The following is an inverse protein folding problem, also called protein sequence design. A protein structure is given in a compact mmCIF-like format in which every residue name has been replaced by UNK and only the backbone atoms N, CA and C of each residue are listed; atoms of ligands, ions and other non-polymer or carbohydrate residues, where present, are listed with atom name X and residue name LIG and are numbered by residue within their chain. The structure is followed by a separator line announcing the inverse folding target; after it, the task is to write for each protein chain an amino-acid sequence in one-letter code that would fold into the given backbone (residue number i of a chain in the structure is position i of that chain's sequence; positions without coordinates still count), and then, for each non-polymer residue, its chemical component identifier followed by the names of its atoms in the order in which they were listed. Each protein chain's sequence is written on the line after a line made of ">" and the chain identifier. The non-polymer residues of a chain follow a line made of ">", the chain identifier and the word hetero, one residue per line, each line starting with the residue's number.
data_IF_597000653231
#
_entry.id   IF_597000653231
#
_cell.length_a   1.000
_cell.length_b   1.000
_cell.length_c   1.000
_cell.angle_alpha   90.00
_cell.angle_beta   90.00
_cell.angle_gamma   90.00
#
_symmetry.space_group_name_H-M   'P 1'
#
loop_
_entity.id
_entity.type
_entity.pdbx_description
1 polymer ?
#
# COMPACT_ATOMS: atom_id res chain seq x y z
N UNK A 1 4.19 27.33 -5.61
CA UNK A 1 2.99 28.34 -5.66
C UNK A 1 1.72 27.36 -5.19
N UNK A 2 1.16 27.50 -3.99
CA UNK A 2 0.12 27.17 -2.74
C UNK A 2 -1.16 28.20 -3.64
N UNK A 3 -2.22 27.15 -4.48
CA UNK A 3 -3.38 27.65 -4.10
C UNK A 3 -4.40 27.23 -3.18
N UNK A 4 -5.03 28.09 -2.42
CA UNK A 4 -5.68 27.54 -1.33
C UNK A 4 -7.62 27.43 -2.13
N UNK A 5 -7.72 26.10 -1.86
CA UNK A 5 -9.39 25.35 -1.99
C UNK A 5 -10.13 25.69 -0.65
N UNK A 6 -10.96 27.06 -0.73
CA UNK A 6 -12.10 26.77 0.07
C UNK A 6 -13.46 26.53 0.24
N UNK A 7 -13.34 25.36 1.24
CA UNK A 7 -14.82 24.86 1.16
C UNK A 7 -15.20 23.69 1.64
N UNK A 8 -16.03 23.34 2.59
CA UNK A 8 -16.36 22.35 3.44
C UNK A 8 -15.79 21.28 4.58
N UNK A 9 -15.99 21.84 5.82
CA UNK A 9 -15.67 21.09 6.81
C UNK A 9 -16.45 19.65 6.80
N UNK A 10 -15.79 18.62 7.10
CA UNK A 10 -15.69 17.20 6.90
C UNK A 10 -14.43 16.51 7.55
N UNK A 11 -14.17 16.29 8.85
CA UNK A 11 -13.03 15.68 9.44
C UNK A 11 -11.96 15.55 8.19
N UNK A 12 -11.42 16.59 7.95
CA UNK A 12 -10.06 17.20 7.01
C UNK A 12 -8.91 15.94 7.57
N UNK A 13 -8.58 14.66 6.73
CA UNK A 13 -7.64 14.38 7.03
C UNK A 13 -6.60 15.19 5.49
N UNK A 14 -6.05 16.35 6.82
CA UNK A 14 -4.53 16.73 5.79
C UNK A 14 -4.04 16.10 5.27
N UNK A 15 -3.93 16.00 3.87
CA UNK A 15 -2.76 15.07 2.93
C UNK A 15 -2.15 16.16 2.79
N UNK A 16 -1.03 16.84 3.33
CA UNK A 16 -0.12 18.23 2.93
C UNK A 16 1.10 16.59 2.28
N UNK A 17 1.31 17.47 1.10
CA UNK A 17 1.91 16.74 0.33
C UNK A 17 2.92 17.81 -0.27
N UNK A 18 4.19 17.34 0.30
CA UNK A 18 5.36 18.49 -0.13
C UNK A 18 6.03 17.74 -1.30
N UNK A 19 5.53 18.47 -2.15
CA UNK A 19 6.24 18.13 -3.72
C UNK A 19 7.89 17.70 -3.48
N UNK A 20 8.17 16.45 -3.70
CA UNK A 20 9.82 16.16 -4.26
C UNK A 20 9.92 16.70 -6.08
N UNK A 21 10.69 16.93 -6.72
CA UNK A 21 10.73 16.78 -7.47
C UNK A 21 10.46 15.49 -8.10
N UNK A 22 9.89 14.32 -7.82
CA UNK A 22 9.61 13.29 -8.67
C UNK A 22 8.20 13.11 -8.07
N UNK A 23 7.37 12.60 -8.89
CA UNK A 23 5.82 12.23 -8.86
C UNK A 23 6.04 10.85 -7.91
N UNK A 24 7.02 10.50 -7.69
CA UNK A 24 7.49 9.27 -6.80
C UNK A 24 7.70 9.23 -5.35
N UNK A 25 7.19 8.86 -4.53
CA UNK A 25 8.41 8.75 -3.30
C UNK A 25 8.27 9.54 -2.42
N UNK A 26 7.52 10.84 -2.65
CA UNK A 26 7.44 12.12 -1.69
C UNK A 26 6.93 12.08 -0.66
N UNK A 27 5.90 10.85 -0.10
CA UNK A 27 5.26 10.89 1.22
C UNK A 27 5.22 10.03 2.17
N UNK A 28 5.81 10.60 3.21
CA UNK A 28 6.48 10.02 4.51
C UNK A 28 4.86 9.97 5.58
N UNK A 29 4.56 8.88 5.88
CA UNK A 29 3.24 8.27 6.44
C UNK A 29 3.66 7.28 7.95
N UNK A 30 2.93 7.14 8.99
CA UNK A 30 2.55 6.40 9.94
C UNK A 30 2.51 5.32 9.56
N UNK A 31 2.60 3.60 9.93
CA UNK A 31 2.24 2.63 9.44
C UNK A 31 0.45 2.56 9.60
N UNK A 32 0.25 3.11 10.92
CA UNK A 32 -1.45 3.10 10.69
C UNK A 32 -2.05 4.40 10.15
N UNK A 33 -1.85 5.07 9.76
CA UNK A 33 -2.05 5.85 9.04
C UNK A 33 -2.35 5.28 7.37
N UNK A 34 -1.01 4.30 6.96
CA UNK A 34 -0.95 3.64 5.87
C UNK A 34 -2.04 2.74 5.83
N UNK A 35 -2.66 2.28 7.19
CA UNK A 35 -2.76 1.25 7.25
C UNK A 35 -4.68 1.90 6.37
N UNK A 36 -5.31 2.91 7.17
CA UNK A 36 -6.12 3.81 7.22
C UNK A 36 -6.37 4.31 5.78
N UNK A 37 -5.34 4.48 5.15
CA UNK A 37 -5.60 5.03 3.84
C UNK A 37 -5.56 3.33 2.70
N UNK A 38 -5.16 2.24 2.75
CA UNK A 38 -5.46 0.84 2.06
C UNK A 38 -7.02 0.60 2.49
N UNK A 39 -7.18 0.84 3.94
CA UNK A 39 -8.50 0.67 4.07
C UNK A 39 -9.72 1.15 3.45
N UNK A 40 -9.25 2.65 3.60
CA UNK A 40 -10.08 3.48 2.83
C UNK A 40 -10.30 3.60 1.05
N UNK A 41 -9.08 3.00 0.54
CA UNK A 41 -8.65 2.55 -0.99
C UNK A 41 -9.64 1.59 -1.20
N UNK A 42 -9.84 0.61 -0.51
CA UNK A 42 -10.59 -1.30 -0.56
C UNK A 42 -12.18 -0.94 -0.36
N UNK A 43 -12.07 0.11 0.79
CA UNK A 43 -13.79 -0.29 1.68
C UNK A 43 -14.18 1.56 1.17
N UNK A 44 -13.09 2.23 1.77
CA UNK A 44 -13.87 3.49 1.72
C UNK A 44 -14.41 4.38 0.81
N UNK A 45 -14.82 5.94 1.29
CA UNK A 45 -15.29 6.64 -0.32
C UNK A 45 -14.57 7.53 -0.83
N UNK A 46 -12.82 7.01 -0.51
CA UNK A 46 -11.79 8.12 -1.17
C UNK A 46 -12.14 7.55 -2.87
N UNK A 47 -12.47 6.55 -3.30
CA UNK A 47 -12.73 6.35 -4.51
C UNK A 47 -14.32 5.47 -5.00
N UNK A 48 -14.68 5.90 -6.03
CA UNK A 48 -16.19 5.22 -6.37
C UNK A 48 -15.80 3.84 -6.60
N UNK A 49 -16.77 2.90 -7.03
CA UNK A 49 -16.23 1.96 -7.16
C UNK A 49 -15.36 1.76 -8.56
N UNK A 50 -16.40 2.13 -9.39
CA UNK A 50 -15.82 2.72 -10.86
C UNK A 50 -13.77 2.81 -10.82
N UNK A 51 -13.75 3.84 -10.18
CA UNK A 51 -12.05 4.32 -10.18
C UNK A 51 -11.69 3.41 -9.37
N UNK A 52 -12.23 2.71 -8.15
CA UNK A 52 -11.44 1.36 -7.91
C UNK A 52 -11.03 -0.04 -9.14
N UNK A 53 -12.04 -0.33 -9.77
CA UNK A 53 -12.16 -1.17 -10.92
C UNK A 53 -10.98 -0.92 -12.37
N UNK A 54 -11.05 0.82 -11.96
CA UNK A 54 -10.59 0.96 -13.55
C UNK A 54 -9.22 0.88 -12.83
N UNK A 55 -8.58 1.75 -11.23
CA UNK A 55 -7.36 1.63 -10.77
C UNK A 55 -6.85 0.25 -10.57
N UNK A 56 -7.56 -1.14 -10.55
CA UNK A 56 -7.22 -2.44 -11.17
C UNK A 56 -6.97 -3.07 -12.91
N UNK A 57 -7.92 -2.31 -13.50
CA UNK A 57 -8.77 -2.77 -14.96
C UNK A 57 -7.15 -3.11 -15.42
N UNK A 58 -6.46 -2.48 -15.82
CA UNK A 58 -5.26 -1.91 -16.42
C UNK A 58 -3.24 -2.54 -15.17
N UNK A 59 -3.70 -3.94 -15.00
CA UNK A 59 -2.74 -4.02 -14.32
C UNK A 59 -1.50 -4.43 -15.22
N UNK A 60 -0.51 -3.37 -15.27
CA UNK A 60 0.98 -3.76 -15.99
C UNK A 60 2.29 -4.72 -15.23
N UNK A 61 2.74 -6.19 -15.66
CA UNK A 61 3.58 -6.90 -15.43
C UNK A 61 4.71 -5.77 -15.06
N UNK A 62 5.32 -6.55 -13.60
CA UNK A 62 6.32 -5.83 -12.81
C UNK A 62 7.79 -7.09 -13.30
N UNK A 63 8.74 -6.34 -13.55
CA UNK A 63 10.08 -6.75 -13.73
C UNK A 63 10.20 -8.38 -13.41
N UNK A 64 9.74 -9.51 -14.24
CA UNK A 64 10.11 -10.97 -13.60
C UNK A 64 9.72 -11.16 -12.59
N UNK A 65 8.32 -10.89 -11.99
CA UNK A 65 7.59 -11.37 -10.94
C UNK A 65 6.51 -11.70 -11.25
N UNK A 66 5.64 -12.36 -11.09
CA UNK A 66 4.25 -12.60 -10.87
C UNK A 66 3.85 -11.71 -10.29
N UNK A 67 4.22 -10.52 -9.68
CA UNK A 67 3.78 -8.90 -8.95
C UNK A 67 3.01 -8.01 -10.61
N UNK A 68 1.42 -7.72 -10.36
CA UNK A 68 0.68 -6.79 -11.28
C UNK A 68 0.81 -4.97 -10.51
N UNK A 69 1.19 -4.77 -11.05
CA UNK A 69 1.25 -3.32 -10.93
C UNK A 69 -0.18 -2.21 -11.61
N UNK A 70 -1.00 -2.26 -10.98
CA UNK A 70 -2.21 -1.43 -11.26
C UNK A 70 -1.75 0.20 -11.45
N UNK A 71 -2.90 1.23 -11.11
CA UNK A 71 -2.72 2.54 -11.12
C UNK A 71 -2.48 3.13 -9.26
N UNK A 72 -1.33 2.75 -9.00
CA UNK A 72 -1.14 3.00 -7.26
C UNK A 72 -1.15 2.10 -6.43
N UNK A 73 -1.69 0.81 -7.00
CA UNK A 73 -1.79 -0.26 -6.30
C UNK A 73 -1.61 -1.73 -6.73
N UNK A 74 -0.36 -2.32 -5.81
CA UNK A 74 0.16 -3.60 -6.64
C UNK A 74 -0.92 -5.01 -6.03
N UNK A 75 -0.57 -5.86 -6.68
CA UNK A 75 -0.74 -6.99 -6.79
C UNK A 75 -0.15 -8.31 -6.90
N UNK A 76 0.35 -8.72 -5.51
CA UNK A 76 1.50 -9.38 -4.77
C UNK A 76 1.07 -11.36 -4.65
N UNK A 77 1.10 -12.00 -6.10
CA UNK A 77 1.36 -13.41 -5.22
C UNK A 77 2.24 -13.55 -4.35
N UNK A 78 2.41 -13.89 -3.55
CA UNK A 78 3.15 -14.67 -2.54
C UNK A 78 3.31 -16.03 -2.63
N UNK A 79 4.38 -15.93 -2.60
CA UNK A 79 4.73 -17.92 -2.65
C UNK A 79 5.38 -18.31 -1.52
N UNK A 80 4.24 -19.45 -0.89
CA UNK A 80 4.20 -19.77 0.63
C UNK A 80 3.42 -21.29 0.03
N UNK A 81 4.91 -21.78 0.69
CA UNK A 81 4.54 -23.58 0.49
C UNK A 81 3.27 -24.04 1.24
N UNK A 82 2.43 -23.74 2.15
CA UNK A 82 1.31 -24.48 2.52
C UNK A 82 0.42 -23.41 2.38
N UNK A 83 0.37 -21.97 1.91
CA UNK A 83 -0.57 -21.66 1.28
C UNK A 83 -0.43 -20.44 0.57
N UNK A 84 -0.52 -20.24 -0.79
CA UNK A 84 -0.46 -19.60 -1.27
C UNK A 84 -1.76 -18.08 -1.32
N UNK A 85 -0.63 -17.00 -1.40
CA UNK A 85 -1.89 -15.76 -0.81
C UNK A 85 -1.55 -14.65 -1.89
N UNK A 86 -2.18 -13.91 -2.18
CA UNK A 86 -2.22 -12.91 -3.05
C UNK A 86 -2.46 -11.41 -1.81
N UNK A 87 -1.29 -10.40 -2.22
CA UNK A 87 -1.03 -9.07 -1.70
C UNK A 87 -1.88 -8.36 -2.40
N UNK A 88 -2.30 -7.61 -1.92
CA UNK A 88 -3.27 -6.20 -2.29
C UNK A 88 -2.36 -4.80 -1.54
N UNK A 89 -1.49 -3.99 -2.21
CA UNK A 89 -0.89 -2.76 -1.26
C UNK A 89 0.02 -2.14 -2.07
N UNK A 90 0.93 -1.78 -1.58
CA UNK A 90 2.42 -1.31 -2.29
C UNK A 90 3.28 -1.18 -1.88
N UNK A 91 4.44 -1.66 -2.06
CA UNK A 91 5.97 -1.59 -2.27
C UNK A 91 6.54 -0.20 -2.54
N UNK A 92 7.34 0.21 -1.16
CA UNK A 92 7.76 1.50 -1.54
C UNK A 92 8.99 2.10 -0.69
N UNK A 93 9.36 2.92 -1.09
CA UNK A 93 11.02 3.28 0.17
C UNK A 93 12.25 3.66 -0.75
N UNK A 94 13.16 3.89 0.18
CA UNK A 94 14.80 4.18 -0.69
C UNK A 94 15.52 3.36 -0.85
N UNK A 95 17.11 3.67 -1.01
CA UNK A 95 17.66 2.34 -0.89
C UNK A 95 18.33 1.95 1.06
N UNK A 96 17.63 3.15 1.84
CA UNK A 96 17.81 3.40 3.63
C UNK A 96 16.68 2.83 3.89
N UNK A 97 15.86 3.18 3.38
CA UNK A 97 14.45 2.86 3.90
C UNK A 97 13.38 2.25 2.86
N UNK A 98 12.40 1.54 3.77
CA UNK A 98 11.56 0.16 3.46
C UNK A 98 10.64 0.41 3.39
N UNK A 99 9.08 0.45 2.99
CA UNK A 99 7.74 0.74 2.97
C UNK A 99 7.02 -0.22 2.53
N UNK A 100 6.55 -0.78 3.47
CA UNK A 100 5.30 -2.20 2.66
C UNK A 100 4.31 -1.75 3.58
N UNK A 101 2.80 -1.75 2.60
CA UNK A 101 1.74 -1.56 2.78
C UNK A 101 0.86 -2.80 2.26
N UNK A 102 0.08 -3.72 2.98
CA UNK A 102 -0.69 -4.88 2.35
C UNK A 102 -1.61 -4.97 3.10
N UNK A 103 -2.39 -5.81 2.31
CA UNK A 103 -3.83 -6.82 2.67
C UNK A 103 -3.88 -7.74 2.51
N UNK A 104 -3.37 -8.84 2.98
CA UNK A 104 -3.64 -10.22 2.86
C UNK A 104 -4.94 -10.71 2.31
N UNK A 105 -5.49 -11.05 1.49
CA UNK A 105 -6.80 -11.68 0.65
C UNK A 105 -7.21 -12.40 1.26
N UNK A 106 -5.93 -13.50 1.90
CA UNK A 106 -6.94 -14.84 2.67
C UNK A 106 -6.63 -14.65 3.92
N UNK A 107 -6.52 -13.87 4.57
CA UNK A 107 -6.46 -13.44 6.13
C UNK A 107 -6.92 -12.52 6.30
N UNK A 108 -7.86 -11.94 5.30
CA UNK A 108 -8.02 -10.33 5.62
C UNK A 108 -8.12 -9.48 6.23
N UNK A 109 -6.73 -9.22 5.86
CA UNK A 109 -5.49 -8.50 7.73
C UNK A 109 -4.55 -7.81 6.88
N UNK A 110 -4.94 -6.56 7.09
CA UNK A 110 -3.76 -4.99 6.80
C UNK A 110 -2.95 -5.37 7.97
N UNK A 111 -1.41 -5.02 6.97
CA UNK A 111 -0.22 -4.92 7.29
C UNK A 111 0.16 -4.32 6.92
N UNK A 112 0.86 -2.90 7.52
CA UNK A 112 2.28 -2.26 7.29
C UNK A 112 3.48 -2.16 8.34
N UNK A 113 4.28 -1.94 7.47
CA UNK A 113 6.22 -1.79 8.37
C UNK A 113 6.45 -1.04 7.23
N UNK A 114 7.05 0.01 8.57
CA UNK A 114 8.42 0.75 7.76
C UNK A 114 9.54 0.32 8.24
N UNK A 115 10.69 0.60 7.72
CA UNK A 115 12.10 0.01 7.86
C UNK A 115 13.16 1.28 7.85
N UNK A 116 14.28 1.84 8.88
CA UNK A 116 14.64 2.64 8.49
C UNK A 116 16.33 1.98 8.50
N UNK A 117 15.96 0.63 7.04
CA UNK A 117 17.51 -0.02 7.02
C UNK A 117 16.95 -0.60 5.61
N UNK A 118 17.71 -0.54 4.89
CA UNK A 118 17.62 -1.55 3.43
C UNK A 118 17.43 -3.11 3.43
N UNK A 119 16.51 -3.89 4.58
CA UNK A 119 16.07 -4.80 4.86
C UNK A 119 15.10 -5.17 3.82
N UNK A 120 15.08 -6.74 4.07
CA UNK A 120 13.67 -6.89 3.27
C UNK A 120 12.34 -6.84 3.90
N UNK A 121 11.78 -5.70 3.59
CA UNK A 121 10.20 -5.30 4.27
C UNK A 121 9.28 -6.53 4.07
N UNK A 122 9.01 -7.38 2.89
CA UNK A 122 8.16 -7.97 2.41
C UNK A 122 8.14 -9.46 3.08
N UNK A 123 9.72 -9.72 3.88
CA UNK A 123 9.80 -10.51 4.36
C UNK A 123 9.54 -10.79 5.95
N UNK A 124 9.51 -9.17 6.62
CA UNK A 124 8.99 -9.15 7.55
C UNK A 124 7.51 -8.99 7.43
N UNK A 125 7.08 -8.63 7.02
CA UNK A 125 5.42 -8.83 6.97
C UNK A 125 4.96 -9.85 6.99
N UNK A 126 5.69 -10.88 5.77
CA UNK A 126 5.50 -11.96 5.73
C UNK A 126 5.35 -13.28 6.98
N UNK A 127 6.29 -12.66 7.66
CA UNK A 127 6.33 -13.30 8.98
C UNK A 127 5.39 -12.74 10.40
N UNK A 128 5.06 -11.65 10.10
CA UNK A 128 4.04 -11.32 11.01
C UNK A 128 2.96 -11.63 11.15
N UNK A 129 2.43 -11.74 9.47
CA UNK A 129 1.31 -12.35 9.10
C UNK A 129 1.06 -13.92 9.37
N UNK A 130 2.10 -14.21 9.61
CA UNK A 130 2.09 -15.87 10.00
C UNK A 130 2.33 -16.10 11.32
N UNK A 131 2.94 -15.65 11.85
CA UNK A 131 2.51 -15.39 13.69
C UNK A 131 0.90 -14.73 14.44
N UNK A 132 0.68 -14.86 13.48
CA UNK A 132 -1.00 -14.49 13.02
C UNK A 132 -2.14 -15.55 13.11
N UNK A 133 -1.27 -16.98 12.36
CA UNK A 133 -2.17 -18.29 12.44
C UNK A 133 -1.70 -18.97 13.62
N UNK A 134 -1.12 -18.72 14.58
CA UNK A 134 -0.81 -19.65 15.74
C UNK A 134 0.28 -20.40 15.46
N UNK A 135 1.20 -21.15 16.48
CA UNK A 135 1.90 -22.24 16.67
C UNK A 135 1.28 -23.71 15.41
#
# INVERSE_FOLDING_TARGET
>A
MVVPYKGQTRANTLVETVASGAGAGGIVAKPKDMIRLLQSWIRGPILSRKSRNHALGDIFPMFGQDTGYGRGIMVMPVPDARFPTIWLGHLGGSPHSKAVLVFDLKRQTYVAAVLNTGGKGEALVNTLLKALDGP
#
